data_IF_762997202339
#
_entry.id   IF_762997202339
#
_cell.length_a   1.000
_cell.length_b   1.000
_cell.length_c   1.000
_cell.angle_alpha   90.00
_cell.angle_beta   90.00
_cell.angle_gamma   90.00
#
_symmetry.space_group_name_H-M   'P 1'
#
loop_
_entity.id
_entity.type
_entity.pdbx_description
1 polymer ?
#
# COMPACT_ATOMS: atom_id res chain seq x y z
N UNK A 1 -1.27 16.04 7.18
CA UNK A 1 -0.40 14.52 6.38
C UNK A 1 -0.51 13.58 7.89
N UNK A 2 -0.52 12.63 7.79
CA UNK A 2 -0.19 11.40 8.55
C UNK A 2 1.50 11.35 8.55
N UNK A 3 1.65 11.38 9.71
CA UNK A 3 3.55 11.16 10.52
C UNK A 3 4.04 9.77 9.70
N UNK A 4 4.16 9.32 8.73
CA UNK A 4 4.88 7.64 8.46
C UNK A 4 5.57 7.19 9.32
N UNK A 5 6.40 8.15 9.89
CA UNK A 5 7.67 7.59 11.10
C UNK A 5 6.75 7.12 12.31
N UNK A 6 5.31 7.33 12.75
CA UNK A 6 4.70 6.94 13.66
C UNK A 6 4.11 5.47 13.56
N UNK A 7 4.10 5.53 12.23
CA UNK A 7 3.45 4.17 12.17
C UNK A 7 4.61 2.50 12.43
N UNK A 8 3.42 1.63 12.96
CA UNK A 8 4.67 0.53 13.95
C UNK A 8 5.42 -0.33 12.72
N UNK A 9 6.67 -0.79 13.00
CA UNK A 9 6.94 -1.78 12.07
C UNK A 9 6.07 -3.09 12.21
N UNK A 10 6.87 -3.98 11.30
CA UNK A 10 5.94 -5.57 10.90
C UNK A 10 6.12 -6.31 12.22
N UNK A 11 5.89 -7.06 12.57
CA UNK A 11 6.25 -8.01 13.66
C UNK A 11 7.23 -9.09 13.38
N UNK A 12 7.75 -9.59 14.50
CA UNK A 12 8.80 -10.78 14.10
C UNK A 12 8.32 -12.32 14.07
N UNK A 13 9.11 -13.04 13.84
CA UNK A 13 8.33 -14.62 14.11
C UNK A 13 8.11 -14.58 15.67
N UNK A 14 6.53 -15.12 15.68
CA UNK A 14 6.19 -15.72 16.67
C UNK A 14 5.34 -14.08 17.33
N UNK A 15 5.72 -13.11 16.17
CA UNK A 15 4.97 -12.11 17.26
C UNK A 15 3.28 -11.73 15.65
N UNK A 16 2.53 -10.81 16.33
CA UNK A 16 1.28 -10.88 15.22
C UNK A 16 1.78 -9.93 14.24
N UNK A 17 0.97 -10.20 13.01
CA UNK A 17 1.12 -9.83 11.57
C UNK A 17 0.34 -8.89 12.02
N UNK A 18 1.14 -8.03 11.21
CA UNK A 18 0.43 -6.57 11.25
C UNK A 18 -0.09 -5.92 9.42
N UNK A 19 -0.88 -5.59 9.04
CA UNK A 19 -1.46 -5.15 8.33
C UNK A 19 -1.68 -4.08 7.63
N UNK A 20 -0.61 -2.75 7.36
CA UNK A 20 -1.18 -1.21 7.25
C UNK A 20 -2.07 -0.91 5.71
N UNK A 21 -3.14 -0.62 5.79
CA UNK A 21 -4.21 -0.25 4.62
C UNK A 21 -4.43 1.34 4.56
N UNK A 22 -4.06 2.24 3.90
CA UNK A 22 -4.79 3.03 3.63
C UNK A 22 -4.69 4.18 2.52
N UNK A 23 -4.58 5.03 2.80
CA UNK A 23 -3.93 6.85 2.05
C UNK A 23 -2.96 6.95 2.49
N UNK A 24 -1.68 6.92 1.76
CA UNK A 24 -0.61 7.43 2.54
C UNK A 24 0.01 8.65 1.80
N UNK A 25 -1.20 9.57 1.20
CA UNK A 25 0.04 10.30 0.09
C UNK A 25 1.31 9.92 -0.43
N UNK A 26 2.17 9.43 -0.56
CA UNK A 26 3.29 8.99 -0.61
C UNK A 26 2.92 7.84 -2.10
N UNK A 27 3.70 7.98 -2.97
CA UNK A 27 4.43 6.87 -4.06
C UNK A 27 5.31 6.14 -3.68
N UNK A 28 5.66 4.88 -4.27
CA UNK A 28 7.09 4.56 -3.74
C UNK A 28 8.29 4.94 -3.67
N UNK A 29 8.26 5.51 -4.89
CA UNK A 29 9.42 6.93 -4.82
C UNK A 29 9.84 7.82 -3.59
N UNK A 30 8.28 7.93 -2.95
CA UNK A 30 8.85 9.12 -1.55
C UNK A 30 9.45 8.16 -0.34
N UNK A 31 11.17 8.94 -0.05
CA UNK A 31 11.70 8.43 0.70
C UNK A 31 11.34 7.42 1.87
N UNK A 32 10.27 8.59 2.85
CA UNK A 32 9.79 8.23 3.94
C UNK A 32 9.22 7.01 4.10
N UNK A 33 8.23 6.92 2.90
CA UNK A 33 7.72 5.27 2.60
C UNK A 33 8.23 4.40 2.25
N UNK A 34 9.97 4.56 1.54
CA UNK A 34 10.08 3.43 1.55
C UNK A 34 11.14 3.21 2.90
N UNK A 35 10.94 4.12 3.52
CA UNK A 35 11.78 3.74 5.38
C UNK A 35 10.59 2.89 5.80
N UNK A 36 9.17 2.64 5.63
CA UNK A 36 8.48 2.21 6.54
C UNK A 36 8.27 0.88 5.64
N UNK A 37 8.26 0.66 4.49
CA UNK A 37 8.96 -0.65 4.17
C UNK A 37 9.82 -1.44 4.45
N UNK A 38 11.01 -0.62 4.50
CA UNK A 38 12.45 -1.37 5.56
C UNK A 38 12.06 -1.47 6.64
N UNK A 39 11.12 -1.49 7.37
CA UNK A 39 10.71 -1.92 8.77
C UNK A 39 10.12 -3.52 8.79
N UNK A 40 9.76 -4.21 7.72
CA UNK A 40 9.77 -5.09 7.55
C UNK A 40 8.02 -6.06 6.53
N UNK A 41 7.92 -4.61 5.98
CA UNK A 41 6.57 -4.58 5.14
C UNK A 41 7.12 -4.69 3.69
N UNK A 42 6.02 -5.42 3.02
CA UNK A 42 5.95 -5.34 1.78
C UNK A 42 4.85 -4.49 0.97
N UNK A 43 4.70 -3.85 0.30
CA UNK A 43 3.41 -3.43 -0.63
C UNK A 43 3.28 -4.48 -1.29
N UNK A 44 1.66 -4.63 -1.18
CA UNK A 44 0.99 -5.80 -2.01
C UNK A 44 1.28 -5.45 -3.15
N UNK A 45 0.67 -4.52 -4.04
CA UNK A 45 0.83 -3.81 -5.29
C UNK A 45 1.87 -3.98 -5.97
N UNK A 46 2.91 -3.59 -5.61
CA UNK A 46 4.52 -4.16 -5.89
C UNK A 46 4.44 -5.38 -5.99
N UNK A 47 4.25 -6.07 -4.90
CA UNK A 47 4.62 -7.65 -5.18
C UNK A 47 4.14 -8.13 -6.06
N UNK A 48 2.65 -7.64 -6.57
CA UNK A 48 1.80 -8.40 -7.60
C UNK A 48 2.05 -8.06 -8.75
N UNK A 49 3.00 -7.25 -9.08
CA UNK A 49 3.26 -6.82 -10.29
C UNK A 49 2.61 -5.03 -10.59
N UNK A 50 1.75 -4.55 -9.59
CA UNK A 50 1.10 -3.57 -9.75
C UNK A 50 1.21 -2.13 -9.41
N UNK A 51 2.49 -1.99 -8.63
CA UNK A 51 2.96 -1.03 -8.15
C UNK A 51 2.60 0.32 -8.43
N UNK A 52 2.65 0.00 -10.03
CA UNK A 52 2.81 1.66 -10.54
C UNK A 52 0.95 1.91 -11.17
N UNK A 53 -0.06 1.13 -10.40
CA UNK A 53 -1.41 0.83 -10.74
C UNK A 53 -1.81 2.25 -10.42
N UNK A 54 -2.37 3.91 -11.15
CA UNK A 54 -2.66 4.60 -10.14
C UNK A 54 -4.17 4.59 -9.33
N UNK A 55 -4.00 5.49 -8.13
CA UNK A 55 -5.27 4.76 -6.96
C UNK A 55 -5.68 6.00 -7.30
N UNK A 56 -5.38 7.28 -7.69
CA UNK A 56 -5.83 8.55 -6.87
C UNK A 56 -5.61 9.48 -8.88
N UNK A 57 -6.73 10.65 -9.13
CA UNK A 57 -6.31 10.99 -10.11
C UNK A 57 -6.59 12.09 -9.46
N UNK A 58 -6.45 13.41 -10.18
CA UNK A 58 -6.45 14.53 -10.23
C UNK A 58 -7.91 15.34 -10.81
N UNK A 59 -8.78 16.29 -10.39
CA UNK A 59 -9.69 16.05 -11.41
C UNK A 59 -8.91 16.99 -13.05
N UNK A 60 -9.89 15.98 -13.88
CA UNK A 60 -9.80 16.12 -15.31
C UNK A 60 -8.70 14.75 -15.36
N UNK A 61 -8.40 14.32 -14.62
CA UNK A 61 -7.15 13.25 -14.87
C UNK A 61 -6.24 13.12 -15.37
N UNK A 62 -5.06 14.57 -15.37
CA UNK A 62 -4.20 14.57 -15.77
C UNK A 62 -2.59 14.18 -14.91
N UNK A 63 -2.89 14.29 -13.98
CA UNK A 63 -2.02 13.62 -12.97
C UNK A 63 -2.79 12.21 -12.00
N UNK A 64 -2.13 11.30 -12.49
CA UNK A 64 -2.58 9.68 -11.40
C UNK A 64 -1.24 9.24 -10.85
N UNK A 65 -1.61 9.07 -9.38
CA UNK A 65 -0.75 8.82 -8.54
C UNK A 65 -0.93 7.06 -7.60
N UNK A 66 -0.19 6.54 -7.65
CA UNK A 66 -0.30 5.38 -6.67
C UNK A 66 0.17 5.73 -5.24
N UNK A 67 -1.02 6.06 -4.55
CA UNK A 67 -0.52 6.47 -3.13
C UNK A 67 -1.53 5.86 -2.09
N UNK A 68 -2.57 5.12 -2.96
CA UNK A 68 -3.14 4.27 -1.68
C UNK A 68 -2.87 2.62 -1.50
N UNK A 69 -2.41 2.55 -0.32
CA UNK A 69 -1.12 0.81 -0.53
C UNK A 69 -1.62 0.26 0.51
N UNK A 70 -1.73 -1.07 0.37
CA UNK A 70 -1.80 -2.22 1.45
C UNK A 70 -0.62 -2.34 1.86
N UNK A 71 -0.25 -2.45 3.10
CA UNK A 71 1.30 -2.69 3.25
C UNK A 71 0.98 -4.07 4.16
N UNK A 72 1.93 -5.40 4.32
CA UNK A 72 1.95 -6.77 4.35
C UNK A 72 3.09 -6.99 4.83
N UNK A 73 2.75 -7.72 6.02
CA UNK A 73 4.33 -7.82 7.18
C UNK A 73 4.88 -8.86 5.79
N UNK A 74 6.05 -8.79 5.53
CA UNK A 74 6.75 -9.48 4.34
C UNK A 74 6.38 -11.32 5.08
N UNK A 75 6.34 -12.12 5.83
CA UNK A 75 5.91 -12.67 5.96
C UNK A 75 5.12 -13.61 5.19
N UNK A 76 4.12 -12.59 4.83
CA UNK A 76 2.50 -13.07 3.95
C UNK A 76 2.98 -13.60 2.87
N UNK A 77 2.47 -14.14 2.08
CA UNK A 77 2.38 -14.06 0.80
C UNK A 77 0.87 -13.20 0.09
N UNK A 78 1.43 -12.56 -0.88
CA UNK A 78 0.09 -11.90 -2.05
C UNK A 78 -0.33 -12.78 -2.82
N UNK A 79 -1.09 -13.09 -2.86
CA UNK A 79 -1.88 -14.06 -3.71
C UNK A 79 -2.39 -13.33 -4.96
N UNK A 80 -3.37 -12.11 -4.73
CA UNK A 80 -3.68 -10.96 -5.80
C UNK A 80 -4.28 -9.72 -5.48
N UNK A 81 -3.92 -8.66 -6.41
CA UNK A 81 -4.51 -7.59 -6.01
C UNK A 81 -4.94 -7.09 -7.27
N UNK A 82 -6.29 -6.12 -6.59
CA UNK A 82 -7.08 -5.44 -7.64
C UNK A 82 -7.43 -3.83 -7.04
N UNK A 83 -7.43 -2.80 -8.35
CA UNK A 83 -7.84 -1.70 -8.26
C UNK A 83 -8.69 -1.50 -8.62
N UNK A 84 -10.54 -0.88 -8.46
CA UNK A 84 -11.22 -1.01 -8.59
C UNK A 84 -12.21 0.43 -8.30
N UNK A 85 -12.36 1.16 -9.86
CA UNK A 85 -13.07 2.48 -9.79
C UNK A 85 -14.25 2.54 -8.48
N UNK A 86 -14.34 3.66 -7.75
CA UNK A 86 -15.29 4.22 -7.27
C UNK A 86 -16.33 5.17 -7.58
N UNK A 87 -17.38 5.01 -8.47
CA UNK A 87 -17.78 5.98 -8.66
C UNK A 87 -18.14 7.56 -7.89
N UNK A 88 -17.93 8.68 -8.52
CA UNK A 88 -17.84 9.61 -7.53
C UNK A 88 -16.88 10.11 -7.02
N UNK A 89 -15.69 9.19 -6.81
CA UNK A 89 -14.32 9.70 -5.95
C UNK A 89 -13.27 9.93 -6.58
N UNK A 90 -12.26 10.57 -6.30
CA UNK A 90 -10.87 10.94 -7.14
C UNK A 90 -9.96 9.55 -6.31
N UNK A 91 -10.52 8.90 -5.58
CA UNK A 91 -9.73 7.87 -5.24
C UNK A 91 -10.07 6.23 -5.99
N UNK A 92 -9.47 5.37 -5.98
CA UNK A 92 -9.64 3.92 -6.09
C UNK A 92 -9.91 3.27 -5.30
N UNK A 93 -10.49 1.89 -5.00
CA UNK A 93 -10.57 0.79 -4.40
C UNK A 93 -8.87 0.10 -4.31
N UNK A 94 -8.29 -0.05 -2.96
CA UNK A 94 -7.22 -1.23 -3.33
C UNK A 94 -7.64 -2.61 -2.52
N UNK A 95 -7.83 -3.62 -3.48
CA UNK A 95 -7.91 -5.30 -2.96
C UNK A 95 -7.00 -5.67 -2.97
N UNK A 96 -6.39 -6.68 -2.06
CA UNK A 96 -5.44 -7.23 -1.91
C UNK A 96 -5.70 -8.97 -0.86
N UNK A 97 -6.30 -10.26 -1.85
CA UNK A 97 -5.71 -11.21 -1.26
C UNK A 97 -4.96 -11.44 -0.46
N UNK A 98 -4.54 -11.80 0.65
CA UNK A 98 -3.52 -12.57 1.19
C UNK A 98 -3.28 -13.56 2.49
N UNK A 99 -2.16 -14.10 2.19
CA UNK A 99 -2.22 -15.54 2.57
C UNK A 99 -1.33 -14.97 4.28
N UNK A 100 -1.62 -15.10 5.64
CA UNK A 100 -1.02 -15.52 6.52
C UNK A 100 -0.11 -16.11 6.07
N UNK A 101 1.35 -15.95 7.21
CA UNK A 101 2.01 -17.29 7.15
C UNK A 101 2.14 -18.54 8.02
#
# INVERSE_FOLDING_TARGET
MRDLRALPAAGRRGQPVRILAGDYNATLDHAHFRRVLSRGYADAADRAGMGLTPTWSSPGGRIRLTIDHVLVDRRCAVHRVRVHDLPGSDHRAVFADVRLP
#
